data_IF_959774860132
#
_entry.id   IF_959774860132
#
_cell.length_a   1.000
_cell.length_b   1.000
_cell.length_c   1.000
_cell.angle_alpha   90.00
_cell.angle_beta   90.00
_cell.angle_gamma   90.00
#
_symmetry.space_group_name_H-M   'P 1'
#
loop_
_entity.id
_entity.type
_entity.pdbx_description
1 polymer ?
#
# COMPACT_ATOMS: atom_id res chain seq x y z
N UNK A 1 6.64 4.61 -10.08
CA UNK A 1 5.00 4.15 -9.30
C UNK A 1 5.63 4.24 -7.62
N UNK A 2 4.87 5.15 -6.96
CA UNK A 2 5.08 5.78 -5.75
C UNK A 2 4.29 4.69 -4.50
N UNK A 3 3.47 3.58 -5.16
CA UNK A 3 3.44 2.09 -4.37
C UNK A 3 3.37 1.01 -5.12
N UNK A 4 3.93 0.08 -4.11
CA UNK A 4 3.47 -1.55 -4.95
C UNK A 4 2.63 -1.90 -4.53
N UNK A 5 1.88 -3.08 -4.97
CA UNK A 5 1.22 -3.89 -3.99
C UNK A 5 1.72 -5.29 -4.95
N UNK A 6 1.95 -6.22 -3.41
CA UNK A 6 2.06 -7.74 -3.70
C UNK A 6 0.74 -8.83 -3.32
N UNK A 7 0.83 -9.34 -3.81
CA UNK A 7 -0.48 -10.25 -3.22
C UNK A 7 0.16 -11.82 -3.80
N UNK A 8 0.25 -12.75 -2.42
CA UNK A 8 0.68 -13.80 -2.39
C UNK A 8 -0.42 -14.88 -1.99
N UNK A 9 -0.40 -16.22 -2.81
CA UNK A 9 -0.89 -17.35 -2.26
C UNK A 9 -0.36 -18.26 -1.22
N UNK A 10 -1.18 -18.69 0.06
CA UNK A 10 0.26 -19.28 1.02
C UNK A 10 -0.43 -20.89 0.65
N UNK A 11 0.08 -21.91 1.22
CA UNK A 11 0.38 -23.28 1.08
C UNK A 11 -1.10 -23.55 1.61
N UNK A 12 -2.05 -22.55 2.48
CA UNK A 12 -3.08 -22.94 3.33
C UNK A 12 -3.77 -22.34 2.43
N UNK A 13 -4.08 -21.84 1.11
CA UNK A 13 -5.15 -20.93 0.24
C UNK A 13 -5.48 -19.64 0.87
N UNK A 14 -4.98 -19.22 1.50
CA UNK A 14 -5.13 -17.51 2.18
C UNK A 14 -4.55 -17.20 1.21
N UNK A 15 -5.15 -16.50 0.49
CA UNK A 15 -4.63 -15.02 -0.46
C UNK A 15 -4.04 -13.94 0.94
N UNK A 16 -2.75 -13.34 0.56
CA UNK A 16 -2.83 -12.14 1.37
C UNK A 16 -1.88 -10.88 0.53
N UNK A 17 -3.00 -9.99 0.29
CA UNK A 17 -2.71 -8.62 -0.21
C UNK A 17 -1.97 -7.57 0.70
N UNK A 18 -0.77 -6.85 0.01
CA UNK A 18 0.11 -6.08 1.02
C UNK A 18 0.17 -5.44 0.06
N UNK A 19 0.45 -3.96 0.70
CA UNK A 19 0.38 -2.25 -0.44
C UNK A 19 1.67 -1.89 0.43
N UNK A 20 2.96 -1.52 -0.65
CA UNK A 20 3.83 -0.35 0.07
C UNK A 20 3.88 0.93 -0.41
N UNK A 21 4.60 1.33 0.00
CA UNK A 21 4.60 2.94 -0.22
C UNK A 21 6.07 2.60 -0.66
N UNK A 22 6.82 4.11 -1.78
CA UNK A 22 8.07 3.50 -2.06
C UNK A 22 9.02 4.31 -1.39
N UNK A 23 9.25 4.23 -0.09
CA UNK A 23 10.23 4.01 0.99
C UNK A 23 10.25 2.65 1.68
N UNK A 24 9.29 1.62 1.05
CA UNK A 24 9.55 0.44 1.68
C UNK A 24 8.73 0.76 2.91
N UNK A 25 7.85 1.21 3.21
CA UNK A 25 6.98 0.94 4.30
C UNK A 25 5.42 0.12 3.87
N UNK A 26 4.68 -0.45 4.52
CA UNK A 26 3.48 -1.47 4.37
C UNK A 26 2.56 -0.12 5.27
N UNK A 27 1.91 -0.07 4.03
CA UNK A 27 0.79 0.94 4.32
C UNK A 27 -0.45 0.40 4.20
N UNK A 28 -1.03 -0.75 3.73
CA UNK A 28 -1.89 -1.67 3.82
C UNK A 28 -1.31 -3.13 3.65
N UNK A 29 -2.24 -4.51 4.72
CA UNK A 29 -1.83 -5.44 4.96
C UNK A 29 -3.61 -6.18 4.82
N UNK A 30 -4.35 -7.13 4.19
CA UNK A 30 -5.44 -7.34 4.15
C UNK A 30 -4.98 -8.64 3.96
N UNK A 31 -6.17 -9.95 4.94
CA UNK A 31 -5.84 -11.51 4.37
C UNK A 31 -7.33 -11.97 4.23
N UNK A 32 -7.13 -12.57 2.89
CA UNK A 32 -8.50 -13.37 2.68
C UNK A 32 -8.49 -15.04 2.46
N UNK A 33 -8.90 -15.32 3.59
CA UNK A 33 -9.29 -16.74 4.09
C UNK A 33 -10.31 -17.19 4.08
N UNK A 34 -11.17 -18.55 3.43
CA UNK A 34 -12.39 -18.93 3.23
C UNK A 34 -12.34 -20.04 4.27
N UNK A 35 -13.61 -20.06 5.39
CA UNK A 35 -13.84 -21.06 6.59
C UNK A 35 -14.05 -22.79 5.61
N UNK A 36 -14.91 -22.63 4.41
CA UNK A 36 -15.27 -23.40 3.57
C UNK A 36 -14.35 -24.09 2.99
N UNK A 37 -13.82 -24.37 2.62
CA UNK A 37 -12.24 -24.99 1.62
C UNK A 37 -11.54 -24.32 0.60
N UNK A 38 -10.42 -24.93 -0.10
CA UNK A 38 -9.74 -23.88 -0.98
C UNK A 38 -9.46 -24.98 -2.11
N UNK A 39 -10.82 -24.37 -2.80
CA UNK A 39 -11.57 -24.91 -4.15
C UNK A 39 -10.62 -23.55 -5.06
N UNK A 40 -10.48 -24.19 -6.43
CA UNK A 40 -9.17 -23.21 -7.18
C UNK A 40 -10.02 -21.97 -7.40
N UNK A 41 -11.56 -22.25 -7.70
CA UNK A 41 -12.79 -20.81 -7.92
C UNK A 41 -12.68 -20.15 -6.40
N UNK A 42 -12.40 -20.45 -5.17
CA UNK A 42 -12.55 -19.82 -4.38
C UNK A 42 -11.62 -18.76 -3.88
N UNK A 43 -10.19 -19.61 -4.42
CA UNK A 43 -8.87 -19.01 -4.53
C UNK A 43 -9.12 -17.79 -5.34
N UNK A 44 -9.33 -18.12 -6.83
CA UNK A 44 -9.45 -17.52 -7.87
C UNK A 44 -10.62 -15.65 -7.33
N UNK A 45 -11.42 -16.44 -6.96
CA UNK A 45 -12.56 -15.09 -6.41
C UNK A 45 -11.46 -14.27 -5.10
N UNK A 46 -10.95 -14.69 -3.95
CA UNK A 46 -10.44 -14.45 -3.25
C UNK A 46 -8.79 -13.26 -3.70
N UNK A 47 -8.51 -13.69 -4.90
CA UNK A 47 -7.31 -13.27 -5.14
C UNK A 47 -7.60 -12.03 -6.09
N UNK A 48 -8.99 -12.08 -6.82
CA UNK A 48 -9.74 -11.06 -7.85
C UNK A 48 -10.38 -9.63 -6.61
N UNK A 49 -10.72 -10.12 -5.08
CA UNK A 49 -11.14 -9.24 -4.25
C UNK A 49 -9.67 -8.41 -3.16
N UNK A 50 -8.50 -9.48 -3.62
CA UNK A 50 -7.67 -9.17 -2.95
C UNK A 50 -6.51 -7.78 -3.87
N UNK A 51 -6.77 -7.86 -5.34
CA UNK A 51 -6.17 -6.68 -6.18
C UNK A 51 -7.45 -5.69 -6.06
N UNK A 52 -8.38 -5.73 -6.39
CA UNK A 52 -9.39 -4.56 -6.43
C UNK A 52 -9.37 -3.79 -4.81
N UNK A 53 -9.24 -4.43 -3.25
CA UNK A 53 -8.74 -4.25 -2.07
C UNK A 53 -7.99 -3.18 -2.41
N UNK A 54 -6.40 -3.91 -3.25
CA UNK A 54 -5.36 -3.36 -3.12
C UNK A 54 -5.25 -1.87 -3.94
N UNK A 55 -5.85 -2.20 -5.30
CA UNK A 55 -6.03 -0.86 -5.88
C UNK A 55 -7.14 0.12 -5.03
N UNK A 56 -7.91 -0.10 -4.31
CA UNK A 56 -8.84 0.97 -3.39
C UNK A 56 -7.58 1.40 -2.48
N UNK A 57 -6.58 0.67 -1.99
CA UNK A 57 -5.82 1.34 -0.75
C UNK A 57 -4.79 2.42 -1.46
N UNK A 58 -4.77 1.88 -2.62
CA UNK A 58 -3.53 2.83 -3.21
C UNK A 58 -4.35 4.20 -3.41
N UNK A 59 -5.62 4.14 -4.36
CA UNK A 59 -6.08 4.82 -4.54
C UNK A 59 -6.19 5.92 -3.23
N UNK A 60 -6.80 5.35 -1.96
CA UNK A 60 -6.67 6.14 -0.72
C UNK A 60 -5.43 7.18 -0.42
N UNK A 61 -4.13 6.11 -0.53
CA UNK A 61 -3.56 6.84 -0.19
C UNK A 61 -2.70 7.86 -0.94
N UNK A 62 -2.93 7.89 -2.45
CA UNK A 62 -3.13 8.76 -3.51
C UNK A 62 -3.24 9.76 -3.36
N UNK A 63 -4.86 9.83 -2.24
CA UNK A 63 -5.59 10.67 -2.42
C UNK A 63 -5.36 11.54 -1.05
N UNK A 64 -4.83 11.23 0.02
CA UNK A 64 -4.72 11.71 1.53
C UNK A 64 -3.12 11.87 1.86
N UNK A 65 -2.24 11.14 1.34
CA UNK A 65 -0.71 11.23 1.33
C UNK A 65 -0.44 12.60 0.71
N UNK A 66 -0.35 13.55 1.79
CA UNK A 66 0.22 15.09 0.97
C UNK A 66 1.86 14.79 0.90
N UNK A 67 2.05 15.54 -0.33
CA UNK A 67 3.14 15.69 -0.35
C UNK A 67 3.66 15.96 0.35
N UNK A 68 5.41 15.23 1.51
CA UNK A 68 5.70 15.85 2.25
C UNK A 68 5.75 17.45 2.48
N UNK A 69 5.45 17.72 3.55
CA UNK A 69 5.75 19.59 3.71
C UNK A 69 7.33 19.41 3.16
N UNK A 70 7.81 20.15 1.74
CA UNK A 70 9.15 20.46 1.89
C UNK A 70 8.99 21.73 2.30
N UNK A 71 9.75 21.32 4.28
CA UNK A 71 10.07 22.54 5.07
C UNK A 71 11.29 23.13 3.54
N UNK A 72 10.90 24.47 3.27
CA UNK A 72 11.94 25.09 2.63
C UNK A 72 12.50 25.46 3.96
N UNK A 73 13.92 24.99 4.16
CA UNK A 73 14.54 25.79 5.22
C UNK A 73 15.14 27.02 4.44
N UNK A 74 14.27 28.05 4.94
CA UNK A 74 14.33 29.66 4.01
C UNK A 74 16.05 29.66 5.06
N UNK A 75 16.72 29.83 4.91
CA UNK A 75 18.31 30.06 5.07
C UNK A 75 18.00 31.36 5.04
N UNK A 76 16.86 32.46 6.27
CA UNK A 76 17.50 33.60 6.59
C UNK A 76 19.19 33.66 6.78
N UNK A 77 19.80 34.22 5.63
CA UNK A 77 21.12 34.83 5.86
C UNK A 77 20.89 36.05 6.39
N UNK A 78 20.67 36.65 7.76
CA UNK A 78 21.71 37.82 8.41
C UNK A 78 23.08 37.71 8.04
N UNK A 79 23.08 38.58 7.09
CA UNK A 79 23.96 39.75 7.24
C UNK A 79 23.99 41.11 7.12
N UNK A 80 24.09 41.29 8.44
CA UNK A 80 24.42 42.97 9.01
C UNK A 80 25.83 42.88 9.25
N UNK A 81 26.45 43.77 9.40
CA UNK A 81 27.39 44.66 9.58
C UNK A 81 28.18 45.28 8.34
N UNK A 82 27.51 46.76 8.42
CA UNK A 82 28.53 48.08 8.95
C UNK A 82 29.17 48.22 7.31
#
# INVERSE_FOLDING_TARGET
>A
MRYRKVIEVTCTGMVVAQVFSADGRRVGLELFAGILGNSPGAIERRFKRAHSWADKQISVCEKYERPACTTARATSTQGGER
#
